data_IF_171664181845
#
_entry.id   IF_171664181845
#
_cell.length_a   1.000
_cell.length_b   1.000
_cell.length_c   1.000
_cell.angle_alpha   90.00
_cell.angle_beta   90.00
_cell.angle_gamma   90.00
#
_symmetry.space_group_name_H-M   'P 1'
#
loop_
_entity.id
_entity.type
_entity.pdbx_description
1 polymer ?
#
# COMPACT_ATOMS: atom_id res chain seq x y z
N UNK A 1 -74.48 35.12 -41.19
CA UNK A 1 -73.01 35.45 -40.48
C UNK A 1 -72.51 34.58 -39.53
N UNK A 2 -71.62 33.55 -40.24
CA UNK A 2 -71.69 32.26 -38.93
C UNK A 2 -70.45 32.50 -38.36
N UNK A 3 -70.70 32.29 -37.10
CA UNK A 3 -69.25 32.74 -36.01
C UNK A 3 -68.58 31.64 -36.40
N UNK A 4 -67.11 31.16 -36.58
CA UNK A 4 -66.61 30.36 -36.43
C UNK A 4 -65.76 29.90 -35.09
N UNK A 5 -66.02 29.29 -34.02
CA UNK A 5 -65.74 28.74 -32.63
C UNK A 5 -64.50 28.07 -32.98
N UNK A 6 -62.99 28.48 -32.79
CA UNK A 6 -61.95 28.17 -32.97
C UNK A 6 -61.68 27.09 -31.26
N UNK A 7 -62.35 25.82 -31.42
CA UNK A 7 -61.67 25.16 -29.96
C UNK A 7 -60.23 24.89 -29.98
N UNK A 8 -59.83 25.50 -29.13
CA UNK A 8 -58.46 24.93 -28.66
C UNK A 8 -58.11 24.00 -28.32
N UNK A 9 -58.16 22.67 -28.32
CA UNK A 9 -57.77 21.26 -27.85
C UNK A 9 -56.13 21.40 -27.63
N UNK A 10 -56.74 21.29 -26.26
CA UNK A 10 -55.14 21.20 -25.15
C UNK A 10 -54.21 19.91 -25.35
N UNK A 11 -53.32 20.14 -26.20
CA UNK A 11 -52.85 19.12 -26.85
C UNK A 11 -51.16 18.67 -25.40
N UNK A 12 -51.66 18.04 -24.74
CA UNK A 12 -51.33 17.83 -23.38
C UNK A 12 -49.64 16.37 -23.81
N UNK A 13 -48.81 17.74 -24.86
CA UNK A 13 -48.06 16.71 -25.32
C UNK A 13 -46.97 15.95 -23.54
N UNK A 14 -47.10 14.73 -23.86
CA UNK A 14 -46.53 13.84 -23.17
C UNK A 14 -45.04 14.05 -23.33
N UNK A 15 -44.73 14.63 -22.18
CA UNK A 15 -42.78 14.96 -21.71
C UNK A 15 -42.51 13.18 -22.17
N UNK A 16 -41.31 13.18 -22.93
CA UNK A 16 -40.62 12.04 -22.57
C UNK A 16 -40.00 12.09 -21.45
N UNK A 17 -40.31 10.99 -21.07
CA UNK A 17 -39.75 10.64 -19.56
C UNK A 17 -38.02 10.81 -19.51
N UNK A 18 -37.89 11.81 -18.54
CA UNK A 18 -36.17 12.11 -18.40
C UNK A 18 -35.59 10.35 -18.04
N UNK A 19 -34.21 10.24 -19.29
CA UNK A 19 -33.62 8.67 -18.50
C UNK A 19 -33.36 9.15 -17.59
N UNK A 20 -33.68 8.59 -16.08
CA UNK A 20 -33.50 8.08 -15.18
C UNK A 20 -31.90 7.99 -15.06
N UNK A 21 -31.18 8.64 -14.74
CA UNK A 21 -29.81 7.96 -14.50
C UNK A 21 -29.62 7.32 -13.80
N UNK A 22 -29.16 6.05 -14.06
CA UNK A 22 -28.55 5.14 -13.21
C UNK A 22 -27.52 5.81 -12.66
N UNK A 23 -27.66 5.78 -11.00
CA UNK A 23 -25.89 6.58 -10.51
C UNK A 23 -24.95 5.54 -10.91
N UNK A 24 -23.89 5.84 -12.09
CA UNK A 24 -23.06 5.31 -12.42
C UNK A 24 -21.87 5.34 -11.04
N UNK A 25 -22.39 3.80 -10.56
CA UNK A 25 -21.33 2.92 -9.64
C UNK A 25 -19.75 3.69 -10.72
N UNK A 26 -19.23 4.89 -9.85
CA UNK A 26 -18.26 4.88 -10.43
C UNK A 26 -16.88 3.47 -10.00
N UNK A 27 -16.08 2.99 -10.63
CA UNK A 27 -15.75 1.52 -10.29
C UNK A 27 -15.06 2.30 -8.70
N UNK A 28 -15.04 1.23 -7.85
CA UNK A 28 -14.62 2.06 -6.34
C UNK A 28 -12.74 0.80 -6.36
N UNK A 29 -12.63 2.29 -6.85
CA UNK A 29 -10.93 1.68 -6.71
C UNK A 29 -10.55 2.50 -5.67
N UNK A 30 -9.84 1.38 -4.56
CA UNK A 30 -9.60 2.11 -3.28
C UNK A 30 -7.91 1.70 -3.22
N UNK A 31 -7.26 2.64 -2.89
CA UNK A 31 -5.67 3.39 -2.31
C UNK A 31 -5.50 2.95 -1.51
N UNK A 32 -5.06 2.33 -0.44
CA UNK A 32 -3.97 2.98 0.27
C UNK A 32 -2.30 2.64 0.46
N UNK A 33 -2.09 3.40 1.07
CA UNK A 33 -0.42 4.40 0.80
C UNK A 33 -0.31 3.75 2.46
N UNK A 34 0.47 2.78 2.45
CA UNK A 34 1.59 2.51 3.58
C UNK A 34 3.00 3.03 3.37
N UNK A 35 3.44 4.14 4.55
CA UNK A 35 4.41 4.77 4.85
C UNK A 35 5.48 4.27 5.73
N UNK A 36 6.95 4.57 5.44
CA UNK A 36 7.61 3.87 6.23
C UNK A 36 7.68 4.34 7.72
N UNK A 37 7.94 4.15 8.74
CA UNK A 37 8.25 4.96 9.90
C UNK A 37 9.44 5.77 10.41
N UNK A 38 9.31 6.41 11.38
CA UNK A 38 9.82 7.57 11.38
C UNK A 38 11.06 7.12 12.43
N UNK A 39 10.53 5.88 13.36
CA UNK A 39 11.14 5.88 14.46
C UNK A 39 12.38 5.58 14.35
N UNK A 40 12.99 5.26 13.20
CA UNK A 40 14.69 4.77 13.55
C UNK A 40 15.20 6.16 13.39
N UNK A 41 14.96 7.28 12.38
CA UNK A 41 14.86 8.47 12.18
C UNK A 41 15.17 9.86 12.80
N UNK A 42 13.82 9.16 14.20
CA UNK A 42 13.45 10.04 15.47
C UNK A 42 15.31 9.36 15.98
N UNK A 43 15.06 8.34 16.50
CA UNK A 43 16.29 7.70 17.56
C UNK A 43 17.35 8.21 17.22
N UNK A 44 17.69 8.10 16.12
CA UNK A 44 19.04 8.54 15.99
C UNK A 44 19.10 9.82 15.69
N UNK A 45 18.44 10.84 15.42
CA UNK A 45 18.85 12.30 15.98
C UNK A 45 18.58 12.62 17.54
N UNK A 46 18.01 11.71 18.39
CA UNK A 46 17.72 11.82 19.98
C UNK A 46 19.33 11.41 19.86
N UNK A 47 20.10 10.26 19.34
CA UNK A 47 21.33 9.48 19.96
C UNK A 47 22.31 11.03 19.54
N UNK A 48 22.30 11.68 18.47
CA UNK A 48 23.29 13.01 18.10
C UNK A 48 22.66 13.95 18.91
N UNK A 49 21.57 14.47 19.28
CA UNK A 49 21.76 15.47 20.30
C UNK A 49 21.84 15.08 21.47
N UNK A 50 21.73 13.97 21.99
CA UNK A 50 22.51 13.43 23.66
C UNK A 50 24.27 13.78 23.18
N UNK A 51 24.76 13.53 22.22
CA UNK A 51 26.10 13.43 22.69
C UNK A 51 25.94 15.12 22.10
N UNK A 52 25.41 15.67 21.65
CA UNK A 52 26.25 17.32 21.42
C UNK A 52 26.04 18.00 22.93
N UNK A 53 24.61 17.38 23.60
CA UNK A 53 24.38 18.39 25.03
C UNK A 53 25.40 17.78 26.19
N UNK A 54 25.79 16.59 26.03
CA UNK A 54 26.51 15.97 26.92
C UNK A 54 28.00 15.98 26.51
N UNK A 55 28.93 16.37 27.39
CA UNK A 55 30.52 16.45 27.31
C UNK A 55 30.96 15.57 27.74
N UNK A 56 30.91 14.13 27.62
CA UNK A 56 31.35 12.53 27.42
C UNK A 56 32.30 12.74 26.72
N UNK A 57 33.38 11.73 26.64
CA UNK A 57 33.79 11.02 25.73
C UNK A 57 33.92 10.19 24.75
N UNK A 58 32.66 10.69 23.84
CA UNK A 58 31.84 9.40 23.14
C UNK A 58 33.22 8.59 22.21
N UNK A 59 33.51 7.32 22.74
CA UNK A 59 34.18 6.57 21.70
C UNK A 59 33.52 7.10 20.29
N UNK A 60 34.60 6.66 19.78
CA UNK A 60 34.67 6.80 18.00
C UNK A 60 33.78 6.17 17.21
N UNK A 61 32.92 5.01 18.10
CA UNK A 61 31.72 4.13 17.19
C UNK A 61 30.38 4.68 17.43
N UNK A 62 30.54 5.44 18.20
CA UNK A 62 28.98 6.22 18.75
C UNK A 62 28.67 6.76 17.69
N UNK A 63 29.05 7.69 17.06
CA UNK A 63 28.81 8.80 15.87
C UNK A 63 28.65 8.02 14.48
N UNK A 64 29.50 6.67 14.35
CA UNK A 64 29.19 5.48 13.13
C UNK A 64 27.79 5.13 13.31
N UNK A 65 26.88 4.16 14.63
CA UNK A 65 25.92 3.85 14.74
C UNK A 65 24.37 5.09 14.79
N UNK A 66 25.13 6.00 14.93
CA UNK A 66 24.03 7.41 15.10
C UNK A 66 24.02 7.61 13.65
N UNK A 67 25.25 7.64 12.93
CA UNK A 67 25.03 7.64 11.56
C UNK A 67 24.31 6.81 10.97
N UNK A 68 24.66 5.60 10.84
CA UNK A 68 23.75 4.02 10.22
C UNK A 68 22.46 4.32 10.81
N UNK A 69 22.57 4.34 11.88
CA UNK A 69 20.45 4.81 12.37
C UNK A 69 19.69 6.04 11.63
N UNK A 70 20.72 7.33 11.09
CA UNK A 70 20.06 7.82 10.38
C UNK A 70 19.89 7.76 8.83
N UNK A 71 20.82 6.93 8.42
CA UNK A 71 21.10 6.49 7.08
C UNK A 71 19.46 5.00 7.00
N UNK A 72 19.84 4.38 7.70
CA UNK A 72 18.52 3.69 7.87
C UNK A 72 17.55 4.12 8.00
N UNK A 73 17.25 4.80 9.06
CA UNK A 73 15.71 5.80 9.32
C UNK A 73 15.54 6.49 8.06
N UNK A 74 16.49 7.58 7.38
CA UNK A 74 16.16 7.99 6.64
C UNK A 74 15.83 7.03 5.01
N UNK A 75 16.09 5.79 5.13
CA UNK A 75 15.85 5.09 3.73
C UNK A 75 14.39 4.26 4.01
N UNK A 76 14.13 3.77 5.18
CA UNK A 76 12.47 3.63 5.83
C UNK A 76 11.61 4.67 5.64
N UNK A 77 12.17 5.74 6.24
CA UNK A 77 11.50 6.96 5.89
C UNK A 77 10.87 7.41 4.56
N UNK A 78 11.74 7.05 3.22
CA UNK A 78 11.36 7.39 2.09
C UNK A 78 10.49 6.18 1.43
N UNK A 79 10.60 5.33 1.95
CA UNK A 79 9.98 4.35 1.51
C UNK A 79 8.64 4.35 1.32
N UNK A 80 7.75 4.01 0.40
CA UNK A 80 5.89 4.16 0.42
C UNK A 80 5.62 2.80 -0.33
N UNK A 81 4.40 2.29 0.10
CA UNK A 81 4.12 1.10 -0.59
C UNK A 81 2.62 1.19 -0.82
N UNK A 82 1.59 0.96 -1.98
CA UNK A 82 0.99 1.51 -2.31
C UNK A 82 0.17 0.28 -2.56
N UNK A 83 -1.33 -0.53 -2.14
CA UNK A 83 -2.03 -1.27 -2.39
C UNK A 83 -2.87 -0.98 -2.93
N UNK A 84 -3.42 -0.93 -4.02
CA UNK A 84 -4.63 -0.56 -4.77
C UNK A 84 -5.48 -1.90 -4.96
N UNK A 85 -6.87 -1.63 -4.67
CA UNK A 85 -8.04 -2.54 -4.94
C UNK A 85 -8.96 -2.09 -5.98
N UNK A 86 -9.10 -2.51 -6.61
CA UNK A 86 -10.45 -2.69 -7.78
C UNK A 86 -11.29 -3.38 -8.01
N UNK A 87 -12.44 -3.45 -6.99
CA UNK A 87 -13.29 -3.93 -6.70
C UNK A 87 -14.21 -4.71 -7.77
N UNK A 88 -14.22 -4.20 -8.94
CA UNK A 88 -15.20 -4.87 -10.31
C UNK A 88 -14.25 -5.87 -10.84
N UNK A 89 -12.71 -5.57 -10.61
CA UNK A 89 -12.11 -6.79 -11.77
C UNK A 89 -11.58 -7.62 -10.26
N UNK A 90 -11.88 -7.93 -9.30
CA UNK A 90 -11.47 -8.39 -8.16
C UNK A 90 -9.43 -8.12 -7.88
N UNK A 91 -9.23 -7.08 -8.70
CA UNK A 91 -7.45 -7.21 -8.90
C UNK A 91 -7.54 -6.31 -7.45
N UNK A 92 -6.19 -7.08 -6.73
CA UNK A 92 -5.03 -6.44 -6.15
C UNK A 92 -3.53 -6.25 -6.66
N UNK A 93 -3.27 -4.79 -6.70
CA UNK A 93 -1.77 -4.63 -6.81
C UNK A 93 -1.44 -3.62 -6.21
N UNK A 94 -0.06 -4.15 -5.84
CA UNK A 94 0.75 -3.82 -4.67
C UNK A 94 2.16 -3.47 -5.09
N UNK A 95 2.20 -1.96 -4.90
CA UNK A 95 3.22 -1.30 -5.71
C UNK A 95 4.37 -0.55 -4.50
N UNK A 96 5.99 -0.81 -4.84
CA UNK A 96 6.45 -0.32 -4.29
C UNK A 96 6.71 1.32 -4.84
N UNK A 97 7.01 2.18 -3.83
CA UNK A 97 7.79 3.73 -4.23
C UNK A 97 8.21 4.35 -3.40
N UNK A 98 8.48 5.75 -3.72
CA UNK A 98 9.66 6.40 -2.83
C UNK A 98 8.62 7.64 -2.82
N UNK A 99 8.74 8.32 -1.37
CA UNK A 99 7.57 9.55 -1.22
C UNK A 99 8.07 10.71 -2.28
N UNK A 100 9.25 10.66 -2.71
CA UNK A 100 9.47 11.97 -3.30
C UNK A 100 10.05 11.26 -4.54
N UNK A 101 9.35 10.37 -5.51
CA UNK A 101 8.93 10.10 -6.89
C UNK A 101 7.80 9.48 -7.01
N UNK A 102 7.40 9.82 -8.18
CA UNK A 102 5.72 9.30 -8.92
C UNK A 102 6.24 7.73 -9.65
N UNK A 103 7.41 7.40 -9.52
CA UNK A 103 8.07 5.85 -10.09
C UNK A 103 7.56 4.76 -9.30
N UNK A 104 6.83 4.10 -9.67
CA UNK A 104 6.07 2.70 -9.08
C UNK A 104 6.89 1.60 -9.58
N UNK A 105 6.92 0.52 -8.72
CA UNK A 105 7.41 -0.61 -9.18
C UNK A 105 6.35 -1.77 -9.02
N UNK A 106 5.84 -2.70 -9.88
CA UNK A 106 4.97 -2.96 -9.31
C UNK A 106 5.58 -4.35 -8.72
N UNK A 107 5.07 -4.86 -6.82
CA UNK A 107 5.60 -5.89 -6.20
C UNK A 107 4.92 -7.52 -6.34
N UNK A 108 3.63 -7.26 -6.52
CA UNK A 108 2.51 -8.17 -6.27
C UNK A 108 1.45 -7.95 -7.08
N UNK A 109 0.64 -8.81 -7.72
CA UNK A 109 -0.55 -8.40 -8.54
C UNK A 109 -0.93 -9.75 -8.53
N UNK A 110 -2.41 -9.80 -7.96
CA UNK A 110 -3.50 -11.31 -8.11
C UNK A 110 -4.96 -10.53 -8.36
N UNK A 111 -5.47 -11.87 -8.91
CA UNK A 111 -7.03 -11.84 -9.30
C UNK A 111 -7.35 -12.61 -7.34
N UNK A 112 -7.99 -11.95 -6.40
CA UNK A 112 -8.59 -11.91 -5.02
C UNK A 112 -9.53 -12.66 -5.30
N UNK A 113 -9.94 -14.11 -4.42
CA UNK A 113 -10.67 -14.57 -4.55
C UNK A 113 -11.75 -15.30 -3.05
N UNK A 114 -12.89 -15.49 -2.79
CA UNK A 114 -12.90 -15.39 -1.39
C UNK A 114 -12.58 -16.68 -0.91
N UNK A 115 -11.45 -17.06 0.38
CA UNK A 115 -10.70 -17.79 0.84
C UNK A 115 -9.34 -17.74 0.82
N UNK A 116 -8.89 -16.73 0.08
CA UNK A 116 -7.55 -16.43 -0.44
C UNK A 116 -6.77 -16.11 1.16
N UNK A 117 -5.71 -16.41 1.66
CA UNK A 117 -5.23 -16.06 2.33
C UNK A 117 -3.82 -15.85 2.16
N UNK A 118 -3.53 -14.91 3.31
CA UNK A 118 -1.62 -14.35 2.94
C UNK A 118 -0.79 -14.39 4.12
N UNK A 119 0.43 -15.52 3.67
CA UNK A 119 1.45 -15.67 4.62
C UNK A 119 2.35 -14.68 4.32
N UNK A 120 3.26 -14.47 5.56
CA UNK A 120 4.51 -13.92 5.38
C UNK A 120 5.52 -14.84 5.79
N UNK A 121 6.64 -15.01 5.05
CA UNK A 121 7.45 -15.64 5.12
C UNK A 121 8.86 -15.23 5.12
N UNK A 122 9.87 -15.74 5.64
CA UNK A 122 11.44 -14.80 5.90
C UNK A 122 12.40 -15.78 5.27
N UNK A 123 13.82 -15.29 4.83
CA UNK A 123 14.90 -15.59 4.54
C UNK A 123 16.13 -14.96 4.99
N UNK A 124 17.01 -15.43 5.88
CA UNK A 124 18.31 -14.83 6.26
C UNK A 124 18.52 -14.12 5.06
N UNK A 125 19.19 -13.16 4.76
CA UNK A 125 19.06 -11.97 3.93
C UNK A 125 20.79 -12.29 3.66
N UNK A 126 21.64 -13.29 4.36
CA UNK A 126 23.30 -13.95 3.73
C UNK A 126 22.91 -14.84 3.12
N UNK A 127 21.38 -15.79 2.80
CA UNK A 127 21.36 -16.69 2.46
C UNK A 127 21.45 -17.89 3.19
N UNK A 128 22.68 -18.05 4.19
CA UNK A 128 22.95 -19.20 5.48
C UNK A 128 21.94 -18.78 6.13
N UNK A 129 21.40 -20.20 5.96
CA UNK A 129 20.35 -20.60 7.63
C UNK A 129 21.04 -20.32 9.06
N UNK A 130 22.38 -20.85 8.95
CA UNK A 130 22.73 -20.55 10.14
C UNK A 130 23.09 -19.31 10.60
N UNK A 131 22.98 -18.19 10.18
CA UNK A 131 23.42 -16.84 10.37
C UNK A 131 21.74 -16.43 10.71
N UNK A 132 21.86 -16.26 12.30
CA UNK A 132 20.99 -15.82 13.58
C UNK A 132 21.09 -14.60 13.58
N UNK A 133 22.08 -13.80 12.96
CA UNK A 133 22.29 -12.35 13.11
C UNK A 133 22.54 -11.57 12.00
N UNK A 134 22.15 -12.33 11.01
CA UNK A 134 21.64 -11.25 9.61
C UNK A 134 20.48 -11.30 9.68
N UNK A 135 20.48 -9.79 9.12
CA UNK A 135 18.91 -8.92 8.57
C UNK A 135 18.08 -10.41 8.24
N UNK A 136 16.84 -9.65 7.90
CA UNK A 136 16.03 -11.13 7.35
C UNK A 136 15.32 -10.50 6.27
N UNK A 137 15.31 -10.56 5.15
CA UNK A 137 14.07 -10.78 3.78
C UNK A 137 13.08 -10.89 4.33
N UNK A 138 11.44 -10.61 4.38
CA UNK A 138 10.40 -10.46 4.34
C UNK A 138 9.62 -10.18 3.24
N UNK A 139 9.11 -11.89 2.79
CA UNK A 139 7.95 -11.50 1.53
C UNK A 139 6.86 -11.99 2.03
N UNK A 140 5.91 -12.03 1.17
CA UNK A 140 4.25 -11.85 1.03
C UNK A 140 3.65 -13.75 0.02
N UNK A 141 3.22 -13.97 0.43
CA UNK A 141 2.61 -15.10 -0.17
C UNK A 141 1.13 -15.50 -0.33
N UNK A 142 0.34 -15.12 -1.46
CA UNK A 142 -1.02 -15.55 -1.49
C UNK A 142 -0.97 -16.79 -2.01
N UNK A 143 -2.09 -17.69 -0.86
CA UNK A 143 -2.67 -19.31 -1.76
C UNK A 143 -4.11 -18.98 -1.60
N UNK A 144 -4.30 -19.46 -2.31
CA UNK A 144 -6.03 -20.08 -2.66
C UNK A 144 -6.28 -20.21 -1.03
N UNK A 145 -7.73 -21.25 -0.85
CA UNK A 145 -8.50 -22.14 0.30
C UNK A 145 -8.00 -23.52 0.01
N UNK A 146 -7.28 -24.10 -1.19
CA UNK A 146 -6.97 -25.37 -1.55
C UNK A 146 -5.79 -25.73 -1.72
N UNK A 147 -4.95 -24.42 -1.05
CA UNK A 147 -3.62 -24.28 -1.08
C UNK A 147 -2.32 -23.88 -2.31
N UNK A 148 -2.57 -24.12 -3.40
CA UNK A 148 -2.42 -23.36 -4.79
C UNK A 148 -1.83 -22.07 -4.41
N UNK A 149 -0.76 -21.77 -4.75
CA UNK A 149 0.41 -20.28 -4.69
C UNK A 149 -0.62 -19.53 -6.39
N UNK A 150 -0.88 -18.63 -5.75
CA UNK A 150 -1.59 -17.39 -6.46
C UNK A 150 -0.57 -16.51 -6.75
N UNK A 151 0.47 -15.88 -5.81
CA UNK A 151 1.19 -14.69 -6.40
C UNK A 151 2.25 -14.60 -5.04
N UNK A 152 3.41 -14.31 -5.70
CA UNK A 152 4.57 -14.20 -4.45
C UNK A 152 5.41 -12.82 -4.47
N UNK A 153 5.72 -12.17 -3.61
CA UNK A 153 6.77 -11.08 -3.85
C UNK A 153 8.84 -11.34 -2.94
N UNK A 154 8.56 -12.58 -3.71
CA UNK A 154 9.48 -13.15 -3.41
C UNK A 154 11.03 -12.59 -4.06
N UNK A 155 11.30 -11.86 -4.80
CA UNK A 155 11.75 -11.35 -5.79
C UNK A 155 11.63 -9.63 -5.23
N UNK A 156 11.39 -9.11 -4.00
CA UNK A 156 11.07 -7.83 -3.18
C UNK A 156 11.56 -8.23 -1.64
N UNK A 157 12.59 -7.61 -1.45
CA UNK A 157 13.12 -7.56 -0.11
C UNK A 157 12.35 -6.42 0.43
N UNK A 158 11.68 -7.01 1.34
CA UNK A 158 10.93 -5.49 2.34
C UNK A 158 11.20 -5.93 3.95
N UNK A 159 11.67 -4.97 4.81
CA UNK A 159 11.32 -4.76 5.90
C UNK A 159 10.55 -5.54 6.22
N UNK A 160 10.56 -6.21 7.92
CA UNK A 160 9.71 -6.89 8.35
C UNK A 160 8.80 -5.78 8.78
N UNK A 161 8.76 -4.47 9.00
CA UNK A 161 7.91 -3.76 8.79
C UNK A 161 6.57 -3.39 8.04
N UNK A 162 7.33 -3.48 6.82
CA UNK A 162 6.94 -3.40 5.37
C UNK A 162 5.94 -4.67 5.13
N UNK A 163 6.56 -5.99 5.41
CA UNK A 163 5.57 -6.81 5.30
C UNK A 163 4.03 -7.33 5.85
N UNK A 164 4.54 -6.89 7.13
CA UNK A 164 3.52 -7.12 7.80
C UNK A 164 2.46 -6.03 7.74
N UNK A 165 2.45 -4.80 7.73
CA UNK A 165 2.04 -3.66 7.09
C UNK A 165 0.68 -4.29 5.55
N UNK A 166 1.59 -4.58 4.89
CA UNK A 166 0.97 -5.16 3.74
C UNK A 166 -0.18 -5.80 4.05
N UNK A 167 0.41 -7.22 4.70
CA UNK A 167 -0.10 -8.29 4.83
C UNK A 167 -1.53 -7.66 6.08
N UNK A 168 -1.39 -6.89 7.14
CA UNK A 168 -2.57 -6.37 7.63
C UNK A 168 -3.55 -5.52 6.66
N UNK A 169 -2.77 -4.82 5.86
CA UNK A 169 -3.87 -4.25 5.02
C UNK A 169 -4.83 -4.96 4.37
N UNK A 170 -4.30 -5.81 3.31
CA UNK A 170 -4.38 -7.10 2.51
C UNK A 170 -5.47 -8.08 3.06
N UNK A 171 -4.97 -8.14 4.39
CA UNK A 171 -6.22 -9.07 5.41
C UNK A 171 -7.88 -8.39 5.68
N UNK A 172 -7.51 -6.83 5.40
CA UNK A 172 -8.79 -6.41 5.71
C UNK A 172 -9.87 -6.30 4.77
N UNK A 173 -8.54 -5.98 3.38
CA UNK A 173 -9.20 -5.92 2.02
C UNK A 173 -10.13 -7.19 1.66
N UNK A 174 -9.50 -8.63 1.82
CA UNK A 174 -9.83 -9.75 1.26
C UNK A 174 -10.82 -10.21 2.58
#
# INVERSE_FOLDING_TARGET
MEDVFWSLEDDEGDAPDAPTTMPSSSPQHIEHTIQGSPLWLVSGLAVVGTMIVTPIDWGWWLPLIALAMLGYGFFEYVKTVIVSWNQEQQQVEVFEGSRYSEARELMLAFTSEPGDHITMKSKPASGNPLDLLSARDYWLVVNRKDGTLVASSENQENSRYFAKRIKDCLDTLL
#
